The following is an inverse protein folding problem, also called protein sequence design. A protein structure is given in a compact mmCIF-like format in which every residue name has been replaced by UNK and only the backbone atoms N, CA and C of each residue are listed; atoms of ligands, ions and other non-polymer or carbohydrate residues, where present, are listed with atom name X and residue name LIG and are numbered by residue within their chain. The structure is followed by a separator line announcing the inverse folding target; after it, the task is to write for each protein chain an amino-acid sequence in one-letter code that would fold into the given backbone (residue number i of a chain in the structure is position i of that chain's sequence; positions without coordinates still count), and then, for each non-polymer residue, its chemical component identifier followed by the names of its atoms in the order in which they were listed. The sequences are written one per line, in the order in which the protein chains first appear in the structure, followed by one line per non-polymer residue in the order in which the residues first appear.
data_IF_024469723101
#
_entry.id   IF_024469723101
#
_cell.length_a   1.000
_cell.length_b   1.000
_cell.length_c   1.000
_cell.angle_alpha   90.00
_cell.angle_beta   90.00
_cell.angle_gamma   90.00
#
_symmetry.space_group_name_H-M   'P 1'
#
loop_
_entity.id
_entity.type
_entity.pdbx_description
1 polymer ?
#
# COMPACT_ATOMS: atom_id res chain seq x y z
N UNK A 1 -17.34 4.09 11.54
CA UNK A 1 -18.13 2.99 10.30
C UNK A 1 -17.61 2.99 8.88
N UNK A 2 -16.98 4.31 8.68
CA UNK A 2 -15.79 4.02 7.35
C UNK A 2 -14.51 3.76 7.13
N UNK A 3 -13.62 3.77 8.60
CA UNK A 3 -12.55 3.00 8.58
C UNK A 3 -12.32 1.86 8.68
N UNK A 4 -13.32 1.04 9.35
CA UNK A 4 -13.48 -0.53 9.30
C UNK A 4 -14.12 -0.98 7.70
N UNK A 5 -14.23 0.00 6.82
CA UNK A 5 -14.65 -0.92 5.77
C UNK A 5 -13.58 -0.26 4.57
N UNK A 6 -12.76 0.43 4.88
CA UNK A 6 -11.26 0.90 4.04
C UNK A 6 -10.56 -0.16 4.55
N UNK A 7 -10.25 -0.43 5.77
CA UNK A 7 -9.27 -1.82 6.40
C UNK A 7 -9.81 -3.39 5.78
N UNK A 8 -10.88 -3.55 5.34
CA UNK A 8 -11.12 -4.08 4.74
C UNK A 8 -11.17 -4.30 3.23
N UNK A 9 -10.91 -3.46 2.56
CA UNK A 9 -10.89 -3.29 1.59
C UNK A 9 -9.49 -3.51 1.14
N UNK A 10 -8.55 -2.77 2.27
CA UNK A 10 -6.87 -2.68 2.10
C UNK A 10 -6.89 -4.42 2.32
N UNK A 11 -6.73 -5.25 2.98
CA UNK A 11 -6.65 -6.24 3.45
C UNK A 11 -7.29 -7.02 2.59
N UNK A 12 -8.34 -7.06 2.08
CA UNK A 12 -8.61 -7.90 1.12
C UNK A 12 -8.15 -8.03 -0.69
N UNK A 13 -7.44 -6.46 -0.54
CA UNK A 13 -7.10 -5.95 -1.57
C UNK A 13 -5.52 -7.09 -1.93
N UNK A 14 -4.79 -6.76 -0.64
CA UNK A 14 -3.86 -7.31 -0.43
C UNK A 14 -3.54 -8.77 -0.07
N UNK A 15 -4.89 -9.76 0.22
CA UNK A 15 -5.00 -11.04 0.36
C UNK A 15 -5.15 -11.30 -1.53
N UNK A 16 -6.23 -10.34 -2.04
CA UNK A 16 -6.47 -10.98 -3.51
C UNK A 16 -5.49 -11.06 -4.56
N UNK A 17 -4.58 -9.64 -4.08
CA UNK A 17 -3.64 -9.65 -5.05
C UNK A 17 -2.08 -10.93 -4.10
N UNK A 18 -1.87 -11.46 -3.46
CA UNK A 18 -0.98 -11.90 -3.02
C UNK A 18 -1.20 -13.63 -3.75
N UNK A 19 -2.44 -14.15 -3.68
CA UNK A 19 -3.12 -14.87 -4.48
C UNK A 19 -2.77 -15.03 -5.45
N UNK A 20 -3.67 -13.87 -6.81
CA UNK A 20 -2.74 -13.71 -7.69
C UNK A 20 -1.32 -13.90 -7.83
N UNK A 21 -0.58 -13.28 -7.70
CA UNK A 21 1.00 -13.60 -7.63
C UNK A 21 1.71 -14.75 -7.18
N UNK A 22 0.96 -15.25 -6.32
CA UNK A 22 1.50 -16.94 -5.87
C UNK A 22 1.13 -17.62 -7.50
N UNK A 23 0.06 -17.41 -7.82
CA UNK A 23 -0.77 -18.36 -8.75
C UNK A 23 -0.24 -17.94 -10.19
N UNK A 24 0.16 -16.43 -10.49
CA UNK A 24 1.12 -16.21 -11.55
C UNK A 24 2.47 -16.37 -11.52
N UNK A 25 3.47 -16.53 -10.68
CA UNK A 25 4.49 -16.89 -10.38
C UNK A 25 4.84 -18.28 -10.01
N UNK A 26 4.99 -19.46 -10.94
CA UNK A 26 5.29 -20.40 -10.29
C UNK A 26 6.86 -20.93 -9.62
N UNK A 27 6.67 -20.99 -8.44
CA UNK A 27 7.84 -21.76 -7.36
C UNK A 27 7.46 -23.20 -7.13
N UNK A 28 8.59 -24.24 -7.09
CA UNK A 28 8.77 -25.22 -6.73
C UNK A 28 8.11 -24.77 -5.41
N UNK A 29 7.35 -25.87 -5.16
CA UNK A 29 7.14 -26.24 -3.54
C UNK A 29 7.71 -26.35 -2.25
N UNK A 30 9.29 -27.16 -2.81
CA UNK A 30 10.27 -27.17 -2.02
C UNK A 30 11.01 -26.42 -1.40
N UNK A 31 11.38 -25.74 -2.05
CA UNK A 31 11.68 -24.15 -2.63
C UNK A 31 10.93 -22.87 -1.61
N UNK A 32 10.11 -22.72 -2.01
CA UNK A 32 8.77 -22.00 -1.06
C UNK A 32 8.69 -22.76 0.22
N UNK A 33 8.94 -23.56 0.99
CA UNK A 33 8.95 -24.21 2.40
C UNK A 33 10.17 -23.98 2.62
N UNK A 34 11.58 -23.92 2.15
CA UNK A 34 12.93 -23.95 2.54
C UNK A 34 12.89 -22.45 2.45
N UNK A 35 12.40 -21.43 1.82
CA UNK A 35 12.51 -19.88 2.31
C UNK A 35 11.81 -19.37 3.28
N UNK A 36 10.94 -20.08 3.37
CA UNK A 36 9.69 -20.48 5.00
C UNK A 36 10.89 -20.16 5.84
N UNK A 37 11.66 -21.33 6.08
CA UNK A 37 12.47 -21.88 7.33
C UNK A 37 13.70 -20.60 7.37
N UNK A 38 14.27 -20.50 6.16
CA UNK A 38 15.59 -19.48 6.33
C UNK A 38 14.97 -18.21 6.55
N UNK A 39 13.69 -17.78 5.81
CA UNK A 39 13.91 -16.22 5.76
C UNK A 39 12.47 -15.76 6.76
N UNK A 40 11.88 -16.70 7.61
CA UNK A 40 11.11 -16.45 8.56
C UNK A 40 11.38 -15.37 9.80
N UNK A 41 12.61 -15.85 10.22
CA UNK A 41 13.41 -14.96 11.67
C UNK A 41 13.61 -14.02 10.93
N UNK A 42 14.82 -14.02 9.87
CA UNK A 42 15.08 -12.49 9.48
C UNK A 42 14.49 -11.55 9.23
N UNK A 43 13.31 -12.10 8.25
CA UNK A 43 12.49 -11.02 8.22
C UNK A 43 11.60 -10.15 9.21
N UNK A 44 11.12 -11.39 10.38
CA UNK A 44 10.34 -10.78 11.01
C UNK A 44 11.20 -9.14 11.89
N UNK A 45 12.56 -9.69 11.91
CA UNK A 45 13.74 -8.88 12.31
C UNK A 45 13.99 -7.50 11.69
N UNK A 46 14.26 -7.85 10.69
CA UNK A 46 14.42 -6.74 9.48
C UNK A 46 13.21 -5.80 9.30
N UNK A 47 11.86 -6.54 9.18
CA UNK A 47 10.46 -5.94 9.13
C UNK A 47 10.60 -4.75 10.28
N UNK A 48 10.70 -5.22 11.72
CA UNK A 48 11.06 -4.61 13.07
C UNK A 48 11.87 -3.10 12.26
N UNK A 49 12.87 -3.41 12.26
CA UNK A 49 13.58 -2.39 12.28
C UNK A 49 13.62 -1.32 10.69
N UNK A 50 12.82 -2.21 9.78
CA UNK A 50 12.27 -1.30 8.64
C UNK A 50 11.05 -0.41 9.35
N UNK A 51 9.90 -1.07 9.36
CA UNK A 51 8.85 -0.34 10.79
C UNK A 51 8.99 0.81 11.82
N UNK A 52 10.13 0.74 12.63
CA UNK A 52 10.77 1.60 13.05
C UNK A 52 11.52 2.71 12.52
N UNK A 53 12.46 2.76 11.42
CA UNK A 53 12.43 3.84 10.50
C UNK A 53 11.52 4.48 9.82
N UNK A 54 10.39 3.44 9.10
CA UNK A 54 9.62 4.00 8.58
C UNK A 54 8.58 4.88 9.27
N UNK A 55 8.28 4.43 10.85
CA UNK A 55 7.41 5.10 11.25
C UNK A 55 7.86 6.27 11.76
N UNK A 56 9.36 6.55 11.96
CA UNK A 56 10.11 7.80 12.23
C UNK A 56 10.21 9.03 10.52
N UNK A 57 10.41 8.24 9.67
CA UNK A 57 10.24 8.91 8.60
C UNK A 57 8.96 9.26 7.74
N UNK A 58 8.10 8.49 7.95
CA UNK A 58 6.58 8.47 7.97
C UNK A 58 5.78 9.97 8.93
N UNK A 59 6.26 10.37 9.64
CA UNK A 59 5.67 11.42 10.55
C UNK A 59 6.33 12.62 9.42
N UNK A 60 7.59 12.78 9.47
CA UNK A 60 7.66 13.58 8.32
C UNK A 60 7.26 13.64 6.71
N UNK A 61 7.46 12.89 6.20
CA UNK A 61 6.84 12.63 5.15
C UNK A 61 5.24 12.39 4.90
N UNK A 62 4.43 12.00 5.76
CA UNK A 62 3.20 11.84 5.71
C UNK A 62 2.55 13.80 5.97
N UNK A 63 2.88 14.40 6.43
CA UNK A 63 2.51 15.77 6.47
C UNK A 63 2.61 16.28 4.59
N UNK A 64 4.04 16.54 4.04
CA UNK A 64 4.13 16.73 3.07
C UNK A 64 2.96 15.82 1.80
N UNK A 65 2.88 14.45 2.30
CA UNK A 65 2.52 13.93 0.76
C UNK A 65 0.32 14.33 1.40
N UNK A 66 0.47 14.09 2.69
CA UNK A 66 -0.69 14.65 3.00
C UNK A 66 -1.41 16.13 2.19
N UNK A 67 -0.76 17.06 2.40
CA UNK A 67 -0.34 18.21 2.01
C UNK A 67 -0.02 18.33 0.12
N UNK A 68 0.46 17.65 -0.34
CA UNK A 68 1.00 17.36 -1.60
C UNK A 68 -0.53 16.84 -2.40
N UNK A 69 -1.12 15.88 -1.46
CA UNK A 69 -2.01 15.19 -1.57
C UNK A 69 -3.38 15.65 -1.88
N UNK A 70 -3.49 16.80 -0.91
CA UNK A 70 -4.26 17.68 -1.21
C UNK A 70 -4.57 18.37 -2.05
N UNK A 71 -3.42 19.29 -2.57
CA UNK A 71 -3.24 19.82 -3.49
C UNK A 71 -3.41 19.35 -4.66
N UNK A 72 -2.92 17.95 -5.08
CA UNK A 72 -3.41 17.70 -6.31
C UNK A 72 -4.97 17.26 -6.45
N UNK A 73 -5.67 16.93 -5.36
CA UNK A 73 -7.20 16.47 -5.48
C UNK A 73 -7.90 17.85 -5.76
N UNK A 74 -7.45 18.73 -4.89
CA UNK A 74 -8.00 20.19 -5.21
C UNK A 74 -8.01 20.36 -6.78
N UNK A 75 -6.55 20.61 -6.91
CA UNK A 75 -6.03 21.16 -8.91
C UNK A 75 -6.90 19.84 -9.67
N UNK A 76 -6.87 18.54 -9.39
CA UNK A 76 -7.53 17.61 -10.18
C UNK A 76 -9.07 18.36 -10.15
N UNK A 77 -10.05 18.79 -8.94
CA UNK A 77 -11.32 19.02 -8.80
C UNK A 77 -11.65 20.41 -9.59
N UNK A 78 -10.82 21.19 -9.12
CA UNK A 78 -11.23 22.89 -10.33
C UNK A 78 -10.98 22.21 -11.86
N UNK A 79 -9.73 21.35 -12.00
CA UNK A 79 -9.81 21.15 -13.33
C UNK A 79 -11.08 20.20 -14.13
N UNK A 80 -11.57 18.95 -12.99
CA UNK A 80 -12.81 18.47 -13.80
C UNK A 80 -13.56 19.67 -13.62
N UNK A 81 -14.03 20.32 -12.81
CA UNK A 81 -15.08 21.13 -12.93
C UNK A 81 -14.88 22.53 -13.24
N UNK A 82 -14.10 22.66 -14.02
CA UNK A 82 -13.85 23.62 -15.67
C UNK A 82 -14.36 22.57 -16.67
N UNK A 83 -13.40 21.70 -16.77
CA UNK A 83 -14.29 20.69 -18.19
C UNK A 83 -15.48 20.91 -18.17
N UNK A 84 -16.03 20.31 -16.45
CA UNK A 84 -17.70 20.37 -16.38
C UNK A 84 -18.81 21.34 -17.11
N UNK A 85 -17.60 22.19 -16.66
CA UNK A 85 -18.66 23.86 -17.01
C UNK A 85 -18.42 24.10 -18.73
N UNK A 86 -16.96 23.97 -19.04
CA UNK A 86 -17.04 23.93 -20.78
C UNK A 86 -18.21 23.15 -21.58
N UNK A 87 -18.47 21.85 -21.24
CA UNK A 87 -19.36 21.83 -22.14
C UNK A 87 -21.07 21.39 -21.10
N UNK A 88 -22.41 22.33 -21.50
CA UNK A 88 -23.45 22.07 -20.96
C UNK A 88 -23.88 20.81 -21.50
#
# INVERSE_FOLDING_TARGET
MKANKIALGLLGGIAAGAVVGILFAPAKGADTRKKIQQKGSDYADNLKDKLENLSGSLKNNYEKIVHNGKDLVAESRSKFDDIKSINP
#
